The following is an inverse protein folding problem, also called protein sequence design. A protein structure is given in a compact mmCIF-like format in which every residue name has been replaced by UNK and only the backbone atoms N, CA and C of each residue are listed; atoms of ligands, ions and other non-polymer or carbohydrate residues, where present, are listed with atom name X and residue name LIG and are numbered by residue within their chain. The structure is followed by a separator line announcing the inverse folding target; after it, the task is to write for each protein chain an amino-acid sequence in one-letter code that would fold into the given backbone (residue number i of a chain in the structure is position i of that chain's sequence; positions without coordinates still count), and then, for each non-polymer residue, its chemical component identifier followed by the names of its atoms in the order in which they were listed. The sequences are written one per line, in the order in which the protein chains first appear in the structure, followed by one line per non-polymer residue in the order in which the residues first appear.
data_IF_851640117534
#
_entry.id   IF_851640117534
#
_cell.length_a   1.000
_cell.length_b   1.000
_cell.length_c   1.000
_cell.angle_alpha   90.00
_cell.angle_beta   90.00
_cell.angle_gamma   90.00
#
_symmetry.space_group_name_H-M   'P 1'
#
loop_
_entity.id
_entity.type
_entity.pdbx_description
1 polymer ?
#
# COMPACT_ATOMS: atom_id res chain seq x y z
N UNK A 1 24.52 -12.06 -32.57
CA UNK A 1 22.63 -11.67 -32.91
C UNK A 1 22.92 -9.91 -31.91
N UNK A 2 21.47 -9.28 -31.85
CA UNK A 2 20.60 -8.81 -31.06
C UNK A 2 20.67 -8.54 -29.82
N UNK A 3 20.61 -7.77 -28.89
CA UNK A 3 20.20 -8.00 -27.37
C UNK A 3 19.01 -7.16 -27.24
N UNK A 4 17.79 -7.64 -27.24
CA UNK A 4 16.73 -6.42 -26.56
C UNK A 4 16.82 -7.12 -24.95
N UNK A 5 16.15 -5.47 -24.62
CA UNK A 5 15.72 -5.60 -23.13
C UNK A 5 14.13 -5.26 -23.30
N UNK A 6 13.56 -5.78 -22.38
CA UNK A 6 11.86 -5.61 -22.43
C UNK A 6 11.79 -5.67 -21.22
N UNK A 7 11.65 -3.95 -20.46
CA UNK A 7 11.46 -3.95 -19.03
C UNK A 7 10.41 -4.34 -18.17
N UNK A 8 8.81 -4.04 -19.12
CA UNK A 8 7.50 -4.54 -18.37
C UNK A 8 7.38 -2.92 -17.89
N UNK A 9 6.26 -3.35 -16.75
CA UNK A 9 6.38 -2.27 -16.08
C UNK A 9 7.28 -2.09 -14.51
N UNK A 10 7.43 -1.02 -14.53
CA UNK A 10 9.02 -0.95 -13.39
C UNK A 10 8.58 -0.08 -12.66
N UNK A 11 9.15 0.43 -11.30
CA UNK A 11 9.04 1.33 -10.28
C UNK A 11 10.29 1.72 -9.80
N UNK A 12 10.57 3.00 -9.92
CA UNK A 12 11.81 3.03 -8.95
C UNK A 12 11.66 3.83 -8.16
N UNK A 13 10.72 4.38 -7.46
CA UNK A 13 9.89 4.84 -6.44
C UNK A 13 9.45 3.87 -4.91
N UNK A 14 9.58 2.31 -5.73
CA UNK A 14 9.58 1.36 -4.30
C UNK A 14 10.68 1.21 -3.50
N UNK A 15 10.39 0.55 -2.33
CA UNK A 15 11.81 0.05 -1.69
C UNK A 15 12.93 -0.18 -1.81
N UNK A 16 13.57 -1.19 -3.03
CA UNK A 16 13.98 -1.49 -3.86
C UNK A 16 14.36 -0.76 -5.30
N UNK A 17 13.70 0.24 -5.44
CA UNK A 17 14.21 0.97 -6.64
C UNK A 17 15.72 1.33 -7.32
N UNK A 18 16.16 1.89 -5.96
CA UNK A 18 17.98 1.63 -6.37
C UNK A 18 18.61 0.69 -6.82
N UNK A 19 18.31 -0.46 -6.94
CA UNK A 19 18.39 -1.38 -7.02
C UNK A 19 18.76 -1.71 -8.70
N UNK A 20 17.70 -1.34 -9.46
CA UNK A 20 17.54 -1.28 -10.40
C UNK A 20 19.00 -0.34 -11.58
N UNK A 21 19.70 0.50 -11.19
CA UNK A 21 20.75 0.80 -11.55
C UNK A 21 21.84 -0.54 -11.60
N UNK A 22 21.69 -1.07 -10.42
CA UNK A 22 22.74 -2.31 -9.99
C UNK A 22 22.60 -3.65 -11.10
N UNK A 23 21.20 -3.86 -11.09
CA UNK A 23 20.63 -4.63 -12.06
C UNK A 23 20.62 -4.62 -13.75
N UNK A 24 20.69 -3.36 -14.06
CA UNK A 24 21.05 -3.02 -15.54
C UNK A 24 22.70 -2.90 -15.75
N UNK A 25 23.57 -2.85 -14.60
CA UNK A 25 25.12 -2.20 -15.12
C UNK A 25 25.62 -3.90 -14.78
N UNK A 26 25.26 -4.95 -14.04
CA UNK A 26 26.07 -6.10 -13.31
C UNK A 26 25.61 -7.22 -14.11
N UNK A 27 24.24 -7.39 -14.49
CA UNK A 27 23.09 -8.73 -15.29
C UNK A 27 22.91 -8.25 -16.42
N UNK A 28 22.58 -6.84 -17.07
CA UNK A 28 21.97 -7.12 -18.26
C UNK A 28 23.19 -6.73 -19.19
N UNK A 29 23.60 -5.55 -18.77
CA UNK A 29 24.76 -4.91 -19.42
C UNK A 29 24.63 -4.17 -20.80
N UNK A 30 25.33 -4.33 -21.98
CA UNK A 30 24.95 -3.45 -23.23
C UNK A 30 23.70 -4.17 -23.61
N UNK A 31 22.95 -3.41 -24.56
CA UNK A 31 21.84 -3.73 -24.96
C UNK A 31 21.94 -3.42 -26.31
N UNK A 32 21.12 -3.32 -27.45
CA UNK A 32 21.12 -2.88 -28.54
C UNK A 32 19.57 -1.97 -29.05
N UNK A 33 18.31 -2.63 -27.94
CA UNK A 33 16.95 -2.17 -28.51
C UNK A 33 16.75 -2.51 -27.21
N UNK A 34 16.12 -1.13 -26.15
CA UNK A 34 15.36 -1.16 -25.19
C UNK A 34 13.26 -0.88 -25.23
N UNK A 35 12.70 -1.64 -24.87
CA UNK A 35 11.49 -1.35 -25.14
C UNK A 35 10.80 -1.63 -23.50
N UNK A 36 10.29 0.01 -23.35
CA UNK A 36 10.29 -0.05 -21.79
C UNK A 36 8.46 0.60 -22.11
N UNK A 37 8.31 0.78 -20.65
CA UNK A 37 6.86 1.22 -20.28
C UNK A 37 7.38 3.22 -20.66
N UNK A 38 5.90 3.79 -20.81
CA UNK A 38 6.30 5.38 -21.07
C UNK A 38 5.03 6.25 -20.20
N UNK A 39 4.26 5.41 -19.27
CA UNK A 39 2.95 5.88 -18.00
C UNK A 39 3.42 7.30 -18.08
N UNK A 40 4.35 7.57 -17.47
CA UNK A 40 4.90 9.13 -16.43
C UNK A 40 5.45 9.68 -17.75
N UNK A 41 5.91 9.50 -18.82
CA UNK A 41 6.31 10.36 -19.75
C UNK A 41 5.60 11.76 -20.07
N UNK A 42 4.51 12.04 -20.61
CA UNK A 42 3.76 12.92 -20.18
C UNK A 42 3.17 13.77 -18.93
N UNK A 43 3.19 13.32 -18.17
CA UNK A 43 3.25 13.60 -16.88
C UNK A 43 4.19 14.68 -16.61
N UNK A 44 3.78 15.95 -16.40
CA UNK A 44 4.92 17.19 -15.39
C UNK A 44 5.20 17.00 -14.14
N UNK A 45 6.58 17.88 -14.15
CA UNK A 45 7.34 17.45 -13.00
C UNK A 45 6.45 17.23 -11.70
N UNK A 46 6.07 15.63 -11.41
CA UNK A 46 5.97 15.28 -10.29
C UNK A 46 6.72 14.61 -9.22
N UNK A 47 7.11 15.24 -8.25
CA UNK A 47 8.66 14.48 -7.94
C UNK A 47 7.76 13.34 -7.16
N UNK A 48 7.98 12.28 -7.74
CA UNK A 48 7.71 10.64 -7.06
C UNK A 48 7.49 10.57 -6.01
N UNK A 49 6.35 10.53 -5.03
CA UNK A 49 6.18 9.99 -3.14
C UNK A 49 7.13 8.80 -3.48
N UNK A 50 7.89 8.73 -2.37
CA UNK A 50 8.52 7.40 -1.72
C UNK A 50 7.33 6.60 -1.01
N UNK A 51 7.36 5.20 -1.13
CA UNK A 51 7.39 4.61 0.77
C UNK A 51 7.66 5.10 1.55
N UNK A 52 8.68 5.04 1.56
CA UNK A 52 9.18 6.38 3.07
C UNK A 52 8.34 7.44 3.20
N UNK A 53 7.87 8.42 2.44
CA UNK A 53 6.69 9.39 2.56
C UNK A 53 5.89 9.33 3.02
N UNK A 54 5.54 8.20 1.97
CA UNK A 54 3.79 7.70 2.79
C UNK A 54 3.77 7.27 3.95
N UNK A 55 4.86 6.41 4.85
CA UNK A 55 4.92 5.83 5.94
C UNK A 55 5.13 6.68 6.96
N UNK A 56 5.89 8.00 6.59
CA UNK A 56 5.58 9.00 7.50
C UNK A 56 4.27 9.94 7.05
N UNK A 57 3.41 10.07 6.15
CA UNK A 57 2.10 10.71 6.43
C UNK A 57 1.58 9.99 7.09
N UNK A 58 1.04 8.39 6.53
CA UNK A 58 0.77 6.84 7.92
C UNK A 58 0.62 7.58 9.17
N UNK A 59 2.17 7.35 10.26
CA UNK A 59 2.27 7.94 11.51
C UNK A 59 1.89 9.38 11.55
N UNK A 60 1.53 10.06 11.10
CA UNK A 60 0.74 11.91 11.52
C UNK A 60 -0.76 11.24 11.08
N UNK A 61 -1.64 10.69 10.56
CA UNK A 61 -2.73 10.16 10.51
C UNK A 61 -3.00 9.19 11.88
N UNK A 62 -2.51 8.35 11.97
CA UNK A 62 -2.34 7.52 13.33
C UNK A 62 -2.13 8.21 14.41
N UNK A 63 -1.36 9.45 14.64
CA UNK A 63 -1.67 10.19 15.32
C UNK A 63 -2.94 11.43 15.62
N UNK A 64 -3.69 11.87 14.67
CA UNK A 64 -4.81 12.54 14.34
C UNK A 64 -6.34 11.56 14.55
N UNK A 65 -5.76 10.38 14.02
CA UNK A 65 -7.15 9.37 13.93
C UNK A 65 -6.98 8.15 14.87
N UNK A 66 -8.23 7.93 15.53
CA UNK A 66 -7.88 6.26 16.25
C UNK A 66 -8.04 5.44 15.48
N UNK A 67 -8.56 5.37 14.15
CA UNK A 67 -8.87 4.35 13.55
C UNK A 67 -8.59 5.04 12.22
N UNK A 68 -7.58 4.20 11.24
CA UNK A 68 -7.15 4.06 9.99
C UNK A 68 -7.16 3.28 9.05
N UNK A 69 -7.90 3.36 8.05
CA UNK A 69 -8.70 2.71 7.21
C UNK A 69 -7.61 2.91 6.21
N UNK A 70 -6.82 1.66 5.20
CA UNK A 70 -6.40 2.28 3.95
C UNK A 70 -6.34 0.72 2.99
N UNK A 71 -7.77 1.77 1.79
CA UNK A 71 -8.05 1.18 0.70
C UNK A 71 -6.35 0.85 -0.24
N UNK A 72 -6.17 -0.16 -1.02
CA UNK A 72 -4.54 -0.63 -1.51
C UNK A 72 -5.01 -1.65 -2.04
N UNK A 73 -4.27 -1.33 -3.18
CA UNK A 73 -3.86 -3.24 -3.82
C UNK A 73 -3.53 -3.82 -3.08
N UNK A 74 -4.06 -5.51 -3.03
CA UNK A 74 -3.60 -6.29 -2.24
C UNK A 74 -1.79 -6.99 -2.58
N UNK A 75 -1.47 -6.68 -3.88
CA UNK A 75 -0.46 -7.03 -4.92
C UNK A 75 0.86 -5.94 -4.00
N UNK A 76 0.31 -4.67 -3.86
CA UNK A 76 1.12 -3.74 -3.87
C UNK A 76 2.01 -4.09 -2.39
N UNK A 77 2.71 -4.77 -2.44
CA UNK A 77 3.40 -5.66 -0.98
C UNK A 77 4.32 -4.30 -0.49
N UNK A 78 4.71 -3.85 -1.11
CA UNK A 78 6.01 -2.60 -0.58
C UNK A 78 5.59 -1.67 0.20
N UNK A 79 3.82 -1.20 -0.24
CA UNK A 79 3.40 -0.42 0.20
C UNK A 79 2.09 -1.30 1.78
N UNK A 80 1.68 -2.26 1.72
CA UNK A 80 1.31 -2.91 2.99
C UNK A 80 2.54 -3.35 3.96
N UNK A 81 3.81 -3.44 3.34
CA UNK A 81 4.97 -3.64 4.06
C UNK A 81 5.10 -2.40 5.23
N UNK A 82 5.39 -1.28 4.35
CA UNK A 82 5.94 0.24 4.53
C UNK A 82 4.60 0.52 5.49
N UNK A 83 3.56 0.22 5.24
CA UNK A 83 2.41 1.12 6.53
C UNK A 83 2.56 0.15 7.83
N UNK A 84 2.35 -1.31 7.36
CA UNK A 84 2.37 -1.77 8.80
C UNK A 84 3.28 -1.82 9.87
N UNK A 85 4.51 -1.20 9.09
CA UNK A 85 5.85 -0.73 9.98
C UNK A 85 5.53 0.53 10.31
N UNK A 86 4.45 1.60 9.90
CA UNK A 86 3.50 2.78 10.59
C UNK A 86 3.00 3.24 12.06
N UNK A 87 2.93 1.34 12.20
CA UNK A 87 1.79 1.11 13.14
C UNK A 87 3.08 1.27 14.79
N UNK A 88 2.28 2.07 15.39
CA UNK A 88 2.65 2.44 16.72
C UNK A 88 2.43 0.96 17.55
N UNK A 89 4.02 0.75 18.69
CA UNK A 89 3.07 -0.47 19.45
C UNK A 89 2.39 -0.33 20.45
N UNK A 90 1.30 -1.21 20.17
CA UNK A 90 0.63 -1.28 21.18
C UNK A 90 -1.28 -1.25 20.79
N UNK A 91 -0.89 -0.82 19.01
CA UNK A 91 -2.32 -0.37 18.17
C UNK A 91 -2.26 -1.79 17.50
N UNK A 92 -3.32 -1.67 17.05
CA UNK A 92 -3.29 -2.92 15.72
C UNK A 92 -3.26 -2.53 14.44
N UNK A 93 -2.67 -3.75 13.61
CA UNK A 93 -2.59 -3.62 12.35
C UNK A 93 -3.19 -4.77 11.95
N UNK A 94 -4.23 -4.51 11.09
CA UNK A 94 -5.07 -5.45 10.36
C UNK A 94 -5.59 -5.30 8.89
N UNK A 95 -5.50 -6.78 8.32
CA UNK A 95 -5.84 -7.14 7.18
C UNK A 95 -6.27 -8.40 6.86
N UNK A 96 -7.05 -8.47 5.66
CA UNK A 96 -7.63 -9.62 5.90
C UNK A 96 -6.54 -10.80 5.36
N UNK A 97 -7.32 -11.91 5.67
CA UNK A 97 -6.55 -13.87 5.52
C UNK A 97 -5.78 -13.30 4.31
N UNK A 98 -6.02 -13.30 3.12
CA UNK A 98 -5.53 -13.16 1.85
C UNK A 98 -4.38 -12.08 1.66
N UNK A 99 -4.49 -10.67 2.13
CA UNK A 99 -3.12 -10.34 2.52
C UNK A 99 -2.70 -11.11 3.11
N UNK A 100 -2.65 -11.40 4.36
CA UNK A 100 -2.08 -11.70 5.53
C UNK A 100 -0.78 -12.85 5.27
N UNK A 101 -1.39 -13.70 4.32
CA UNK A 101 -1.12 -14.74 3.20
C UNK A 101 -0.09 -14.11 2.22
N UNK A 102 -0.27 -13.13 1.46
CA UNK A 102 0.82 -12.81 0.12
C UNK A 102 1.98 -11.88 1.42
N UNK A 103 1.53 -11.45 2.59
CA UNK A 103 2.76 -10.90 3.38
C UNK A 103 3.62 -12.04 3.52
N UNK A 104 2.98 -13.39 4.25
CA UNK A 104 3.25 -14.18 4.51
C UNK A 104 4.72 -14.65 3.83
N UNK A 105 4.36 -15.03 2.77
CA UNK A 105 4.72 -15.35 1.40
C UNK A 105 6.25 -14.94 1.08
N UNK A 106 5.93 -13.81 0.89
CA UNK A 106 6.55 -12.96 0.56
C UNK A 106 8.07 -12.31 1.57
N UNK A 107 7.64 -12.40 2.98
CA UNK A 107 8.27 -12.28 4.25
C UNK A 107 9.56 -13.78 4.08
N UNK A 108 8.68 -14.82 3.99
CA UNK A 108 9.02 -15.88 4.14
C UNK A 108 10.71 -16.01 3.09
N UNK A 109 10.06 -15.44 1.94
CA UNK A 109 11.20 -15.64 0.93
C UNK A 109 12.57 -14.44 0.69
N UNK A 110 11.81 -13.27 0.91
CA UNK A 110 12.44 -12.31 1.40
C UNK A 110 13.51 -11.43 2.33
N UNK A 111 13.23 -11.65 3.62
CA UNK A 111 13.04 -11.34 4.80
C UNK A 111 14.84 -11.33 5.09
N UNK A 112 15.40 -12.60 4.77
CA UNK A 112 16.97 -12.97 4.65
C UNK A 112 17.67 -11.95 4.02
N UNK A 113 17.28 -11.12 2.66
CA UNK A 113 17.64 -10.18 1.72
C UNK A 113 17.46 -8.87 2.44
N UNK A 114 16.86 -8.69 3.27
CA UNK A 114 16.11 -7.08 3.50
C UNK A 114 15.26 -7.23 4.31
N UNK A 115 15.66 -6.74 5.81
CA UNK A 115 14.55 -6.67 6.88
C UNK A 115 13.62 -5.47 6.64
N UNK A 116 13.23 -4.69 5.39
CA UNK A 116 12.51 -4.33 5.21
C UNK A 116 11.25 -5.55 4.76
N UNK A 117 11.29 -6.57 4.63
CA UNK A 117 10.21 -7.94 4.39
C UNK A 117 10.60 -8.73 5.37
N UNK A 118 10.83 -8.47 6.79
CA UNK A 118 10.53 -9.05 7.63
C UNK A 118 9.29 -8.93 8.16
N UNK A 119 7.99 -10.41 8.58
CA UNK A 119 6.65 -10.26 9.06
C UNK A 119 6.15 -9.52 9.76
N UNK A 120 5.53 -8.09 9.40
CA UNK A 120 5.03 -7.66 10.21
C UNK A 120 4.43 -8.18 10.97
N UNK A 121 3.55 -7.46 12.45
CA UNK A 121 2.50 -8.18 13.22
C UNK A 121 1.21 -7.53 12.54
N UNK A 122 0.40 -8.33 11.83
CA UNK A 122 -0.58 -8.25 10.91
C UNK A 122 -1.54 -9.46 11.62
N UNK A 123 -3.03 -8.59 12.22
CA UNK A 123 -3.92 -9.56 12.21
C UNK A 123 -5.03 -9.47 11.72
N UNK A 124 -6.12 -10.62 11.69
CA UNK A 124 -7.30 -10.89 11.30
C UNK A 124 -8.53 -10.30 11.61
N UNK A 125 -9.46 -9.75 11.06
CA UNK A 125 -10.45 -9.43 11.74
C UNK A 125 -11.57 -10.70 12.16
N UNK A 126 -11.40 -10.45 13.27
CA UNK A 126 -12.26 -11.63 14.22
C UNK A 126 -13.14 -10.58 15.29
N UNK A 127 -13.71 -11.07 16.34
CA UNK A 127 -14.47 -10.31 17.30
C UNK A 127 -13.69 -9.79 18.38
N UNK A 128 -12.58 -10.27 18.84
CA UNK A 128 -11.75 -9.98 19.85
C UNK A 128 -10.69 -9.12 19.65
N UNK A 129 -10.11 -9.46 18.14
CA UNK A 129 -9.31 -7.81 17.41
C UNK A 129 -9.91 -7.09 17.11
N UNK A 130 -10.83 -7.25 16.77
CA UNK A 130 -12.19 -5.82 16.48
C UNK A 130 -12.81 -5.31 17.37
N UNK A 131 -12.95 -5.88 19.05
CA UNK A 131 -12.91 -5.12 19.97
C UNK A 131 -11.58 -4.76 20.17
N UNK A 132 -10.35 -5.18 20.05
CA UNK A 132 -9.36 -4.32 21.04
C UNK A 132 -8.93 -3.31 19.81
N UNK A 133 -9.32 -3.16 18.65
CA UNK A 133 -8.86 -2.30 17.63
C UNK A 133 -10.03 -1.25 18.42
N UNK A 134 -11.09 -1.60 18.42
CA UNK A 134 -11.87 0.16 18.80
C UNK A 134 -11.73 0.11 19.71
N UNK A 135 -10.98 -0.36 20.78
CA UNK A 135 -10.40 0.00 22.43
C UNK A 135 -9.12 1.11 22.12
N UNK A 136 -7.87 0.15 21.02
CA UNK A 136 -7.01 0.92 21.32
C UNK A 136 -6.83 1.38 19.88
N UNK A 137 -7.63 1.29 18.75
CA UNK A 137 -7.27 2.03 17.28
C UNK A 137 -6.20 1.39 16.55
N UNK A 138 -5.61 2.05 15.46
CA UNK A 138 -4.89 1.20 14.47
C UNK A 138 -5.02 1.61 13.36
N UNK A 139 -4.25 0.65 12.29
CA UNK A 139 -4.33 0.79 10.71
C UNK A 139 -5.41 -0.56 10.58
N UNK A 140 -6.52 -0.30 9.31
CA UNK A 140 -6.68 -1.54 8.96
C UNK A 140 -7.00 -1.56 7.60
N UNK A 141 -5.93 -2.58 6.47
CA UNK A 141 -6.20 -2.82 5.04
C UNK A 141 -7.62 -3.27 5.02
N UNK A 142 -8.26 -2.47 3.97
CA UNK A 142 -9.46 -2.79 3.43
C UNK A 142 -9.87 -3.00 1.81
N UNK A 143 -10.72 -3.69 1.12
CA UNK A 143 -11.09 -3.60 0.14
C UNK A 143 -12.30 -3.56 -0.46
N UNK A 144 -12.91 -2.83 -1.34
CA UNK A 144 -14.22 -2.98 -1.71
C UNK A 144 -15.05 -3.82 -1.89
N UNK A 145 -15.81 -4.03 -0.45
CA UNK A 145 -16.72 -4.98 -0.22
C UNK A 145 -17.63 -5.00 0.44
N UNK A 146 -18.98 -5.86 1.13
CA UNK A 146 -19.97 -5.88 1.77
C UNK A 146 -19.15 -5.88 3.19
N UNK A 147 -18.05 -7.11 3.47
CA UNK A 147 -17.71 -7.08 4.51
C UNK A 147 -16.85 -6.13 5.28
N UNK A 148 -16.24 -5.81 4.90
CA UNK A 148 -15.06 -4.22 4.80
C UNK A 148 -16.29 -3.37 5.36
N UNK A 149 -17.24 -2.98 4.28
CA UNK A 149 -18.27 -1.89 4.61
C UNK A 149 -18.98 -1.84 5.80
N UNK A 150 -19.41 -3.34 6.46
CA UNK A 150 -20.13 -3.43 7.74
C UNK A 150 -19.13 -3.61 8.68
N UNK A 151 -17.58 -4.01 8.97
CA UNK A 151 -16.73 -3.19 9.78
C UNK A 151 -16.46 -2.01 9.70
N UNK A 152 -16.12 -0.83 8.59
CA UNK A 152 -15.85 0.30 8.70
C UNK A 152 -16.84 0.91 10.08
N UNK A 153 -18.36 0.70 9.80
CA UNK A 153 -19.74 1.29 9.78
C UNK A 153 -20.04 0.95 11.17
N UNK A 154 -18.69 0.42 12.49
CA UNK A 154 -18.65 0.01 13.40
C UNK A 154 -18.03 0.91 14.43
N UNK A 155 -17.21 1.65 13.78
CA UNK A 155 -16.06 2.62 14.15
C UNK A 155 -16.40 4.43 13.91
N UNK A 156 -16.80 4.79 15.27
CA UNK A 156 -17.00 6.32 14.91
C UNK A 156 -16.32 7.26 13.88
N UNK A 157 -17.09 7.80 13.06
CA UNK A 157 -16.76 8.20 11.80
C UNK A 157 -16.17 9.39 12.12
N UNK A 158 -16.07 10.16 12.88
CA UNK A 158 -15.49 11.53 13.80
C UNK A 158 -13.60 11.18 13.88
N UNK A 159 -13.87 9.79 14.36
CA UNK A 159 -12.17 9.26 14.54
C UNK A 159 -11.55 8.80 13.58
N UNK A 160 -12.39 8.10 12.42
CA UNK A 160 -11.55 7.51 11.10
C UNK A 160 -11.71 8.02 10.38
N UNK A 161 -10.57 7.74 9.35
CA UNK A 161 -10.23 8.27 8.40
C UNK A 161 -9.86 7.05 7.35
N UNK A 162 -10.37 7.38 5.74
CA UNK A 162 -10.26 6.06 5.14
C UNK A 162 -8.86 6.93 3.87
N UNK A 163 -7.77 6.33 3.66
CA UNK A 163 -6.81 6.62 2.95
C UNK A 163 -6.57 6.02 1.38
N UNK A 164 -7.37 6.29 0.78
CA UNK A 164 -7.29 5.96 -0.92
C UNK A 164 -5.88 5.84 -1.21
N UNK A 165 -5.34 4.47 -1.68
CA UNK A 165 -3.84 4.32 -2.19
C UNK A 165 -3.75 3.33 -3.18
N UNK A 166 -4.55 3.61 -4.22
CA UNK A 166 -4.79 3.10 -5.74
C UNK A 166 -4.66 4.10 -6.73
N UNK A 167 -4.67 3.74 -7.74
CA UNK A 167 -4.94 5.01 -9.24
C UNK A 167 -6.25 5.47 -9.30
N UNK A 168 -5.95 7.07 -9.54
CA UNK A 168 -7.26 7.69 -9.32
C UNK A 168 -8.02 7.11 -10.64
N UNK A 169 -7.49 6.86 -11.68
CA UNK A 169 -8.74 6.30 -12.69
C UNK A 169 -9.38 5.17 -12.39
N UNK A 170 -9.36 4.48 -11.21
CA UNK A 170 -10.52 3.86 -10.70
C UNK A 170 -11.34 4.33 -9.75
N UNK A 171 -11.03 5.16 -9.09
CA UNK A 171 -12.62 5.85 -8.14
C UNK A 171 -13.12 6.75 -9.38
N UNK A 172 -12.58 7.85 -10.54
CA UNK A 172 -12.91 8.26 -11.66
C UNK A 172 -14.21 7.26 -12.65
N UNK A 173 -14.05 6.06 -12.52
CA UNK A 173 -14.74 5.12 -13.62
C UNK A 173 -16.16 5.52 -13.45
N UNK A 174 -17.23 6.00 -13.84
CA UNK A 174 -18.43 6.12 -13.87
C UNK A 174 -19.22 4.92 -13.26
N UNK A 175 -19.31 3.62 -13.04
CA UNK A 175 -19.50 2.54 -12.73
C UNK A 175 -18.80 2.18 -11.41
N UNK A 176 -17.79 3.32 -10.68
CA UNK A 176 -17.07 2.74 -9.36
C UNK A 176 -17.84 3.24 -8.15
N UNK A 177 -17.58 2.02 -7.94
CA UNK A 177 -18.28 2.07 -5.76
C UNK A 177 -17.26 2.73 -5.05
N UNK A 178 -15.90 3.00 -5.29
CA UNK A 178 -14.72 3.78 -4.67
C UNK A 178 -15.63 5.01 -3.44
N UNK A 179 -16.28 6.12 -4.58
CA UNK A 179 -16.56 6.90 -3.77
C UNK A 179 -17.39 7.45 -2.40
N UNK A 180 -18.47 5.72 -2.83
CA UNK A 180 -19.52 5.65 -1.97
C UNK A 180 -18.31 4.85 -1.02
N UNK A 181 -17.24 4.05 -1.29
CA UNK A 181 -17.36 3.25 0.03
C UNK A 181 -16.05 4.74 1.12
N UNK A 182 -15.19 5.07 0.01
CA UNK A 182 -14.23 6.20 0.70
C UNK A 182 -15.81 7.28 1.51
N UNK A 183 -16.76 7.56 1.43
CA UNK A 183 -17.86 8.31 1.62
C UNK A 183 -17.99 7.65 3.56
N UNK A 184 -17.51 6.48 3.36
CA UNK A 184 -18.02 5.40 5.28
C UNK A 184 -17.53 6.47 5.95
N UNK A 185 -16.49 6.73 6.64
CA UNK A 185 -15.55 7.36 7.16
C UNK A 185 -15.97 8.65 7.61
N UNK A 186 -16.86 9.55 6.66
CA UNK A 186 -16.75 11.12 6.53
C UNK A 186 -15.39 11.76 5.85
N UNK A 187 -14.41 11.84 6.49
CA UNK A 187 -12.98 12.04 5.94
C UNK A 187 -11.81 11.02 5.29
N UNK A 188 -11.67 11.33 3.97
CA UNK A 188 -10.36 10.19 3.62
C UNK A 188 -9.10 11.10 2.46
N UNK A 189 -8.29 10.82 2.69
CA UNK A 189 -7.30 11.49 1.88
C UNK A 189 -6.68 10.70 0.88
N UNK A 190 -6.19 11.34 -0.11
CA UNK A 190 -5.54 10.55 -1.26
C UNK A 190 -4.05 10.17 -0.52
N UNK A 191 -3.38 8.95 -0.56
CA UNK A 191 -1.97 8.36 -0.16
C UNK A 191 -1.46 7.53 -1.50
N UNK A 192 -1.33 7.84 -2.56
CA UNK A 192 -0.50 7.79 -3.26
C UNK A 192 0.73 8.02 -3.75
N UNK A 193 1.74 7.04 -4.33
CA UNK A 193 2.73 7.32 -4.86
C UNK A 193 2.21 7.77 -6.63
N UNK A 194 2.48 8.75 -7.47
CA UNK A 194 2.43 9.06 -8.77
C UNK A 194 3.32 7.79 -9.25
N UNK A 195 3.34 7.09 -10.06
CA UNK A 195 3.98 6.17 -10.65
C UNK A 195 3.30 6.37 -12.45
#
# INVERSE_FOLDING_TARGET
GKRLLYTGDFRLHGVRGNVMDKILDRRIGKVDVVVTEGTTVSRSEHKAVTEWELQKRVKAYLRQYKYVFVLCATTNLDRIFALARAVPRGKYCICDEYQKTLVKVVSERWSSLSTFYEMPKLNTPGSSILQGFQERGGLMFVRVNRQFERIIRQFDPQQSILLYSMWDGYRTKPDSTIPEFLSLTGTWAELHTSG
#
